data_IF_028047392586
#
_entry.id   IF_028047392586
#
_cell.length_a   1.000
_cell.length_b   1.000
_cell.length_c   1.000
_cell.angle_alpha   90.00
_cell.angle_beta   90.00
_cell.angle_gamma   90.00
#
_symmetry.space_group_name_H-M   'P 1'
#
loop_
_entity.id
_entity.type
_entity.pdbx_description
1 polymer ?
#
# COMPACT_ATOMS: atom_id res chain seq x y z
N UNK A 1 -1.66 24.59 -12.56
CA UNK A 1 -0.51 23.93 -13.13
C UNK A 1 -0.39 24.97 -14.75
N UNK A 2 0.79 25.93 -15.14
CA UNK A 2 0.70 26.58 -16.12
C UNK A 2 1.00 25.31 -17.27
N UNK A 3 0.55 26.02 -18.45
CA UNK A 3 0.53 25.05 -19.77
C UNK A 3 2.12 24.92 -20.01
N UNK A 4 3.10 26.19 -19.31
CA UNK A 4 4.98 25.82 -19.72
C UNK A 4 5.13 24.52 -18.85
N UNK A 5 4.50 24.30 -17.50
CA UNK A 5 4.72 23.28 -16.65
C UNK A 5 4.62 22.08 -17.01
N UNK A 6 3.25 21.88 -17.71
CA UNK A 6 2.51 20.63 -18.43
C UNK A 6 4.34 19.90 -19.47
N UNK A 7 4.42 20.78 -20.16
CA UNK A 7 5.83 20.48 -21.69
C UNK A 7 6.84 20.18 -20.96
N UNK A 8 7.14 20.13 -19.55
CA UNK A 8 7.89 19.70 -19.05
C UNK A 8 7.98 18.47 -18.03
N UNK A 9 6.45 17.72 -18.03
CA UNK A 9 6.55 16.55 -16.87
C UNK A 9 7.44 15.43 -17.19
N UNK A 10 7.45 15.56 -18.23
CA UNK A 10 8.32 14.19 -19.00
C UNK A 10 10.13 14.47 -18.51
N UNK A 11 10.49 15.08 -17.92
CA UNK A 11 11.85 15.87 -17.22
C UNK A 11 11.57 14.79 -15.78
N UNK A 12 12.88 14.00 -15.54
CA UNK A 12 12.45 13.29 -14.36
C UNK A 12 14.03 12.69 -14.33
N UNK A 13 14.54 11.75 -13.12
CA UNK A 13 15.46 11.34 -13.06
C UNK A 13 14.95 10.39 -13.06
N UNK A 14 15.95 9.39 -14.16
CA UNK A 14 16.19 7.92 -14.38
C UNK A 14 16.31 7.03 -13.41
N UNK A 15 16.39 7.48 -12.22
CA UNK A 15 17.18 6.22 -10.97
C UNK A 15 15.79 6.85 -10.27
N UNK A 16 15.42 7.52 -9.59
CA UNK A 16 14.27 7.74 -9.12
C UNK A 16 12.74 8.25 -9.28
N UNK A 17 12.22 8.52 -10.15
CA UNK A 17 11.21 9.07 -11.60
C UNK A 17 10.87 10.38 -10.39
N UNK A 18 11.40 10.86 -9.75
CA UNK A 18 11.16 12.40 -9.32
C UNK A 18 11.42 13.34 -10.39
N UNK A 19 10.21 14.12 -10.75
CA UNK A 19 9.90 15.30 -11.67
C UNK A 19 10.35 16.65 -11.17
N UNK A 20 11.45 17.27 -12.46
CA UNK A 20 11.85 18.28 -12.42
C UNK A 20 10.97 18.99 -12.09
N UNK A 21 9.92 18.98 -12.46
CA UNK A 21 8.83 20.47 -12.44
C UNK A 21 8.53 20.59 -10.58
N UNK A 22 7.69 19.63 -9.85
CA UNK A 22 7.59 19.12 -8.48
C UNK A 22 8.66 19.59 -7.44
N UNK A 23 9.56 19.18 -8.02
CA UNK A 23 11.27 18.92 -7.00
C UNK A 23 11.67 21.21 -7.10
N UNK A 24 11.94 21.07 -8.31
CA UNK A 24 12.24 22.82 -8.21
C UNK A 24 11.50 23.68 -7.06
N UNK A 25 10.29 23.30 -7.10
CA UNK A 25 8.82 24.06 -6.01
C UNK A 25 9.46 23.89 -4.49
N UNK A 26 9.16 22.06 -4.55
CA UNK A 26 9.14 21.72 -2.71
C UNK A 26 10.54 22.00 -2.60
N UNK A 27 11.54 21.38 -3.21
CA UNK A 27 12.78 21.00 -2.02
C UNK A 27 14.10 21.94 -3.32
N UNK A 28 14.11 22.63 -4.20
CA UNK A 28 15.30 23.41 -4.36
C UNK A 28 16.05 22.15 -4.97
N UNK A 29 15.74 20.94 -5.42
CA UNK A 29 16.76 19.93 -5.71
C UNK A 29 17.74 20.12 -7.18
N UNK A 30 18.66 19.90 -7.92
CA UNK A 30 19.23 20.36 -9.22
C UNK A 30 19.48 18.67 -9.57
N UNK A 31 18.90 19.49 -10.74
CA UNK A 31 18.81 17.87 -11.81
C UNK A 31 20.37 18.34 -12.79
N UNK A 32 20.93 17.09 -13.67
CA UNK A 32 21.88 17.39 -14.26
C UNK A 32 22.04 15.79 -15.90
N UNK A 33 22.04 16.66 -16.75
CA UNK A 33 22.32 15.54 -17.63
C UNK A 33 23.57 15.47 -17.92
N UNK A 34 23.88 13.89 -17.84
CA UNK A 34 25.12 13.35 -18.28
C UNK A 34 25.43 13.08 -19.59
N UNK A 35 26.43 12.65 -19.80
CA UNK A 35 27.22 12.94 -21.20
C UNK A 35 26.32 11.48 -21.61
N UNK A 36 26.32 10.43 -21.27
CA UNK A 36 25.33 8.80 -21.64
C UNK A 36 24.02 9.47 -21.67
N UNK A 37 23.26 10.46 -21.83
CA UNK A 37 22.06 11.18 -21.85
C UNK A 37 21.06 11.08 -21.17
N UNK A 38 21.18 10.04 -20.04
CA UNK A 38 20.98 9.89 -18.59
C UNK A 38 20.49 11.39 -17.77
N UNK A 39 19.52 11.45 -17.06
CA UNK A 39 18.97 12.94 -16.19
C UNK A 39 18.90 12.12 -15.00
N UNK A 40 20.10 12.97 -13.69
CA UNK A 40 19.77 12.54 -12.68
C UNK A 40 19.44 13.66 -11.93
N UNK A 41 18.59 13.65 -10.43
CA UNK A 41 19.25 14.68 -9.60
C UNK A 41 20.02 14.44 -8.37
N UNK A 42 20.40 15.49 -7.87
CA UNK A 42 21.50 16.00 -6.79
C UNK A 42 21.77 14.47 -5.99
N UNK A 43 20.63 14.37 -5.54
CA UNK A 43 20.35 12.84 -4.34
C UNK A 43 20.87 11.22 -5.22
N UNK A 44 20.78 11.63 -6.16
CA UNK A 44 20.75 10.79 -6.84
C UNK A 44 22.39 10.25 -8.32
N UNK A 45 22.81 10.96 -8.39
CA UNK A 45 24.39 11.65 -8.87
C UNK A 45 25.42 11.13 -7.72
N UNK A 46 26.10 10.85 -8.29
CA UNK A 46 27.63 10.58 -7.31
C UNK A 46 28.55 11.63 -8.11
N UNK A 47 28.99 12.71 -6.92
CA UNK A 47 30.35 13.06 -7.85
C UNK A 47 31.12 12.55 -7.53
N UNK A 48 32.53 12.57 -8.49
CA UNK A 48 33.90 12.08 -8.73
C UNK A 48 34.75 12.51 -9.19
N UNK A 49 35.89 12.53 -8.17
CA UNK A 49 37.15 13.26 -7.87
C UNK A 49 37.80 13.35 -9.92
N UNK A 50 37.95 14.64 -10.38
CA UNK A 50 38.08 14.38 -11.09
C UNK A 50 38.33 15.76 -12.10
N UNK A 51 38.97 16.65 -12.81
CA UNK A 51 38.89 18.14 -13.42
C UNK A 51 38.43 17.13 -15.28
N UNK A 52 37.95 17.48 -15.73
CA UNK A 52 38.13 17.54 -17.28
C UNK A 52 38.81 18.63 -17.49
N UNK A 53 39.57 19.19 -19.00
CA UNK A 53 39.99 19.77 -19.19
C UNK A 53 38.90 20.89 -20.01
N UNK A 54 37.82 20.62 -19.98
CA UNK A 54 36.46 21.53 -20.27
C UNK A 54 35.56 22.10 -19.19
N UNK A 55 36.24 22.24 -18.01
CA UNK A 55 35.53 22.91 -16.46
C UNK A 55 34.09 21.50 -16.45
N UNK A 56 34.03 20.93 -17.16
CA UNK A 56 32.67 19.90 -16.46
C UNK A 56 32.93 19.30 -15.52
N UNK A 57 32.44 19.31 -14.01
CA UNK A 57 32.39 18.12 -13.60
C UNK A 57 32.01 16.68 -13.95
N UNK A 58 32.89 15.89 -13.27
CA UNK A 58 32.72 14.10 -13.71
C UNK A 58 31.96 14.20 -12.90
N UNK A 59 30.62 13.18 -12.72
CA UNK A 59 29.66 12.07 -12.29
C UNK A 59 29.80 10.58 -12.01
N UNK A 60 29.54 9.76 -11.36
CA UNK A 60 29.40 8.42 -11.75
C UNK A 60 27.14 8.31 -11.55
N UNK A 61 26.95 7.92 -13.38
CA UNK A 61 25.84 8.00 -13.66
C UNK A 61 24.89 6.83 -12.72
N UNK A 62 24.11 7.16 -12.12
CA UNK A 62 22.99 6.11 -11.16
C UNK A 62 22.97 4.81 -12.28
N UNK A 63 22.40 4.85 -13.45
CA UNK A 63 22.00 4.09 -14.30
C UNK A 63 23.06 3.37 -15.06
N UNK A 64 24.27 3.51 -15.56
CA UNK A 64 24.71 2.59 -16.36
C UNK A 64 26.04 2.97 -15.32
N UNK A 65 26.27 3.30 -14.28
CA UNK A 65 27.26 3.49 -13.39
C UNK A 65 28.54 4.11 -14.26
N UNK A 66 28.93 4.19 -15.45
CA UNK A 66 29.99 5.05 -15.77
C UNK A 66 30.19 6.56 -15.33
N UNK A 67 31.57 6.69 -15.34
CA UNK A 67 32.08 7.83 -14.58
C UNK A 67 31.67 8.95 -15.97
N UNK A 68 30.78 10.02 -16.24
CA UNK A 68 30.65 10.91 -16.97
C UNK A 68 31.14 12.21 -16.80
N UNK A 69 31.00 13.05 -17.64
CA UNK A 69 30.54 14.51 -17.60
C UNK A 69 29.39 14.90 -17.04
N UNK A 70 28.90 16.18 -16.49
CA UNK A 70 27.81 16.75 -16.65
C UNK A 70 27.55 17.65 -16.55
N UNK A 71 26.33 18.05 -16.95
CA UNK A 71 25.95 19.49 -16.69
C UNK A 71 24.90 19.76 -16.25
N UNK A 72 24.54 20.85 -14.92
CA UNK A 72 23.46 20.90 -13.99
C UNK A 72 22.58 21.76 -15.08
N UNK A 73 21.18 21.05 -15.38
CA UNK A 73 19.91 21.28 -15.46
C UNK A 73 19.34 22.38 -15.56
N UNK A 74 19.83 24.06 -16.10
CA UNK A 74 19.43 25.46 -15.81
C UNK A 74 19.74 25.99 -16.79
N UNK A 75 19.50 28.12 -16.76
CA UNK A 75 19.69 28.92 -17.81
C UNK A 75 21.54 28.63 -18.08
N UNK A 76 22.10 28.09 -17.61
CA UNK A 76 23.51 28.26 -17.70
C UNK A 76 23.80 27.29 -18.82
N UNK A 77 23.18 26.27 -18.74
CA UNK A 77 23.41 24.77 -19.97
C UNK A 77 23.83 25.58 -21.14
N UNK A 78 25.05 25.30 -21.88
CA UNK A 78 25.24 25.51 -23.38
C UNK A 78 23.89 25.04 -24.00
N UNK A 79 23.88 25.66 -25.27
CA UNK A 79 22.79 25.90 -26.46
C UNK A 79 22.70 24.48 -27.23
N UNK A 80 23.36 23.76 -27.26
CA UNK A 80 23.43 22.65 -27.81
C UNK A 80 22.56 21.41 -27.00
N UNK A 81 22.88 21.95 -25.60
CA UNK A 81 22.25 20.63 -24.69
C UNK A 81 20.93 21.10 -24.22
N UNK A 82 20.50 22.62 -24.01
CA UNK A 82 19.07 23.04 -24.07
C UNK A 82 18.07 22.83 -25.03
N UNK A 83 19.02 22.62 -26.47
CA UNK A 83 17.93 22.19 -27.71
C UNK A 83 17.12 20.98 -27.27
N UNK A 84 18.06 19.91 -26.53
CA UNK A 84 17.26 18.81 -26.08
C UNK A 84 15.73 18.86 -25.63
N UNK A 85 15.66 19.65 -24.45
CA UNK A 85 14.84 20.31 -23.96
C UNK A 85 13.75 21.12 -24.06
N UNK A 86 14.12 21.66 -25.88
CA UNK A 86 12.97 22.00 -26.69
C UNK A 86 11.64 21.58 -26.23
N UNK A 87 10.77 22.91 -26.07
CA UNK A 87 9.12 22.05 -25.72
C UNK A 87 8.34 21.44 -27.17
N UNK A 88 9.14 21.98 -28.25
CA UNK A 88 8.34 21.85 -29.26
C UNK A 88 9.31 21.48 -30.46
N UNK A 89 10.46 20.39 -30.73
CA UNK A 89 11.03 19.72 -30.96
C UNK A 89 11.00 19.30 -32.76
N UNK A 90 9.82 19.96 -33.09
CA UNK A 90 9.13 19.53 -34.51
C UNK A 90 9.34 21.18 -34.94
N UNK A 91 9.54 22.03 -34.34
CA UNK A 91 9.50 23.60 -35.24
C UNK A 91 11.10 23.67 -35.76
N UNK A 92 12.54 22.92 -35.44
CA UNK A 92 13.89 22.89 -36.24
C UNK A 92 14.30 22.07 -37.15
N UNK A 93 13.57 21.93 -38.39
CA UNK A 93 13.95 21.19 -39.08
C UNK A 93 14.96 20.19 -39.77
N UNK A 94 15.90 20.78 -39.19
CA UNK A 94 17.35 19.53 -39.17
C UNK A 94 18.01 19.34 -37.74
N UNK A 95 17.22 19.44 -36.68
CA UNK A 95 17.69 18.54 -35.63
C UNK A 95 16.79 17.70 -34.76
N UNK A 96 15.45 17.64 -35.52
CA UNK A 96 14.50 17.10 -35.09
C UNK A 96 14.25 15.81 -34.50
N UNK A 97 15.20 14.75 -34.73
CA UNK A 97 14.89 13.41 -35.17
C UNK A 97 16.20 13.37 -33.62
N UNK A 98 16.95 13.73 -33.50
CA UNK A 98 17.99 13.09 -32.29
C UNK A 98 17.21 14.15 -31.00
N UNK A 99 16.59 15.01 -31.08
CA UNK A 99 15.81 15.45 -30.06
C UNK A 99 14.98 15.01 -29.61
N UNK A 100 13.73 14.51 -30.40
CA UNK A 100 12.72 13.75 -30.62
C UNK A 100 12.80 12.37 -29.80
N UNK A 101 14.10 12.05 -30.32
CA UNK A 101 14.72 10.35 -30.17
C UNK A 101 14.87 10.50 -28.57
N UNK A 102 15.53 11.59 -28.09
CA UNK A 102 15.76 12.18 -26.83
C UNK A 102 14.57 12.22 -25.47
N UNK A 103 14.04 13.23 -25.99
CA UNK A 103 12.73 13.83 -25.80
C UNK A 103 11.57 12.08 -25.51
N UNK A 104 11.43 11.43 -26.83
CA UNK A 104 10.53 10.20 -26.48
C UNK A 104 10.74 8.79 -25.51
N UNK A 105 11.99 8.75 -25.74
CA UNK A 105 12.97 7.93 -24.42
C UNK A 105 12.67 8.43 -23.28
N UNK A 106 12.69 9.30 -22.94
CA UNK A 106 12.71 9.93 -21.51
C UNK A 106 11.00 9.86 -21.11
N UNK A 107 10.47 9.55 -22.29
CA UNK A 107 8.89 10.00 -21.85
C UNK A 107 8.16 7.92 -21.64
N UNK A 108 8.77 7.71 -23.01
CA UNK A 108 8.62 6.34 -22.54
C UNK A 108 9.04 5.29 -21.18
N UNK A 109 10.53 5.73 -20.51
CA UNK A 109 10.88 5.06 -19.54
C UNK A 109 9.82 5.65 -18.35
N UNK A 110 9.09 7.43 -18.24
CA UNK A 110 8.83 8.04 -17.21
C UNK A 110 6.84 7.01 -17.01
N UNK A 111 6.81 6.84 -18.41
CA UNK A 111 4.89 6.16 -18.50
C UNK A 111 5.30 4.58 -17.97
N UNK A 112 6.46 3.87 -18.57
CA UNK A 112 6.78 2.64 -18.08
C UNK A 112 6.51 2.61 -16.50
N UNK A 113 7.60 3.53 -16.00
CA UNK A 113 7.45 3.22 -14.47
C UNK A 113 5.96 3.59 -13.84
N UNK A 114 5.13 4.55 -14.32
CA UNK A 114 3.93 4.76 -13.89
C UNK A 114 2.89 4.00 -14.21
N UNK A 115 2.79 2.97 -15.09
CA UNK A 115 2.32 1.71 -15.15
C UNK A 115 2.68 0.69 -14.65
N UNK A 116 3.74 0.39 -13.92
CA UNK A 116 4.52 -0.37 -12.71
C UNK A 116 4.00 -0.16 -11.97
N UNK A 117 3.95 1.36 -11.57
CA UNK A 117 3.55 1.86 -9.91
C UNK A 117 2.41 1.83 -9.72
N UNK A 118 1.45 1.78 -10.90
CA UNK A 118 -0.36 1.70 -10.69
C UNK A 118 -0.65 0.10 -10.76
N UNK A 119 0.28 -0.52 -11.25
CA UNK A 119 -0.15 -2.05 -11.36
C UNK A 119 0.53 -2.53 -9.42
N UNK A 120 0.85 -2.11 -8.75
CA UNK A 120 1.63 -2.07 -7.88
C UNK A 120 0.40 -1.58 -6.44
N UNK A 121 -0.19 -0.52 -6.94
CA UNK A 121 -0.79 0.34 -5.89
C UNK A 121 -2.68 -0.39 -6.14
N UNK A 122 -2.75 -0.81 -7.74
CA UNK A 122 -3.93 -1.95 -7.60
C UNK A 122 -3.72 -3.57 -6.94
N UNK A 123 -2.63 -4.21 -6.91
CA UNK A 123 -2.32 -5.29 -6.28
C UNK A 123 -2.46 -5.23 -4.21
N UNK A 124 -1.80 -3.86 -4.36
CA UNK A 124 -1.95 -3.25 -2.58
C UNK A 124 -3.46 -2.92 -2.36
N UNK A 125 -4.53 -2.23 -3.25
CA UNK A 125 -6.13 -2.08 -2.99
C UNK A 125 -6.62 -3.54 -2.85
N UNK A 126 -6.44 -4.52 -4.06
CA UNK A 126 -7.22 -5.42 -3.79
C UNK A 126 -6.78 -6.60 -2.56
N UNK A 127 -4.97 -6.36 -1.90
CA UNK A 127 -4.97 -7.04 -0.77
C UNK A 127 -5.68 -6.83 0.21
N UNK A 128 -5.25 -5.41 0.48
CA UNK A 128 -5.84 -4.37 1.35
C UNK A 128 -7.90 -4.98 1.64
N UNK A 129 -8.50 -5.33 0.50
CA UNK A 129 -10.09 -5.04 -0.27
C UNK A 129 -10.33 -6.93 0.63
N UNK A 130 -9.96 -7.67 0.23
CA UNK A 130 -8.89 -9.12 0.94
C UNK A 130 -9.52 -9.10 2.27
N UNK A 131 -8.60 -8.50 2.69
CA UNK A 131 -8.18 -8.58 4.04
C UNK A 131 -9.34 -7.73 5.36
N UNK A 132 -9.69 -6.74 4.26
CA UNK A 132 -11.27 -6.08 5.37
C UNK A 132 -12.29 -7.23 4.89
N UNK A 133 -12.50 -7.62 4.06
CA UNK A 133 -13.76 -8.96 3.55
C UNK A 133 -13.68 -10.05 4.58
N UNK A 134 -12.28 -10.91 4.71
CA UNK A 134 -12.19 -11.72 5.58
C UNK A 134 -12.14 -11.06 7.20
N UNK A 135 -11.54 -9.92 7.69
CA UNK A 135 -11.94 -9.47 8.79
C UNK A 135 -13.55 -9.07 9.34
N UNK A 136 -14.07 -8.92 8.17
CA UNK A 136 -15.86 -8.71 8.67
C UNK A 136 -16.36 -9.93 8.40
N UNK A 137 -16.01 -10.97 7.61
CA UNK A 137 -16.51 -12.82 7.60
C UNK A 137 -16.26 -13.33 9.57
N UNK A 138 -14.92 -12.85 9.48
CA UNK A 138 -14.60 -13.51 11.40
C UNK A 138 -15.39 -12.43 12.11
N UNK A 139 -15.43 -11.31 11.84
CA UNK A 139 -16.21 -10.15 13.27
C UNK A 139 -17.64 -11.33 13.21
N UNK A 140 -18.56 -11.36 12.19
CA UNK A 140 -19.69 -11.61 11.82
C UNK A 140 -19.77 -13.27 12.12
N UNK A 141 -18.78 -14.20 12.07
CA UNK A 141 -18.70 -15.20 13.12
C UNK A 141 -18.84 -15.62 14.77
N UNK A 142 -17.69 -14.76 14.94
CA UNK A 142 -17.42 -14.24 16.46
C UNK A 142 -18.55 -13.57 17.07
N UNK A 143 -19.35 -12.65 16.85
CA UNK A 143 -20.72 -12.45 17.06
C UNK A 143 -21.79 -13.48 17.03
N UNK A 144 -21.97 -14.05 15.99
CA UNK A 144 -23.02 -15.58 16.12
C UNK A 144 -22.31 -16.26 17.05
N UNK A 145 -21.41 -16.27 17.45
CA UNK A 145 -20.30 -17.38 18.30
C UNK A 145 -20.93 -16.73 19.53
N UNK A 146 -20.35 -16.17 19.40
CA UNK A 146 -20.86 -14.96 21.16
C UNK A 146 -22.86 -15.60 21.59
N UNK A 147 -23.62 -14.87 20.69
CA UNK A 147 -24.96 -15.22 20.47
C UNK A 147 -25.59 -16.57 20.97
N UNK A 148 -25.24 -17.80 20.33
CA UNK A 148 -25.33 -19.07 20.59
C UNK A 148 -24.49 -19.64 21.82
N UNK A 149 -23.04 -18.82 22.19
CA UNK A 149 -22.85 -19.52 23.81
C UNK A 149 -23.77 -18.64 25.32
N UNK A 150 -24.55 -17.63 24.45
CA UNK A 150 -25.62 -16.88 25.33
C UNK A 150 -26.79 -17.95 25.77
N UNK A 151 -27.12 -18.50 24.59
CA UNK A 151 -28.19 -19.27 24.33
C UNK A 151 -28.23 -20.59 25.13
N UNK A 152 -26.92 -21.31 24.68
CA UNK A 152 -26.51 -22.19 25.63
C UNK A 152 -26.49 -22.34 26.99
N UNK A 153 -25.73 -21.32 27.34
CA UNK A 153 -25.69 -20.87 29.04
C UNK A 153 -26.75 -21.04 29.33
N UNK A 154 -28.07 -20.35 29.15
CA UNK A 154 -29.35 -19.97 29.46
C UNK A 154 -29.92 -21.43 29.19
N UNK A 155 -30.26 -22.30 28.68
CA UNK A 155 -29.96 -23.60 28.31
C UNK A 155 -29.65 -24.33 29.08
N UNK A 156 -28.42 -24.24 29.95
CA UNK A 156 -28.23 -25.16 30.61
C UNK A 156 -28.67 -25.33 31.95
N UNK A 157 -28.47 -23.43 32.16
CA UNK A 157 -29.09 -23.06 33.61
C UNK A 157 -30.93 -23.36 33.61
N UNK A 158 -31.72 -23.91 32.94
CA UNK A 158 -33.02 -24.01 33.01
C UNK A 158 -32.70 -25.55 33.10
N UNK A 159 -31.91 -26.14 32.21
CA UNK A 159 -31.61 -27.80 32.48
C UNK A 159 -31.39 -28.10 34.11
N UNK A 160 -30.78 -27.58 34.70
CA UNK A 160 -30.02 -27.38 35.93
C UNK A 160 -31.32 -27.48 37.06
N UNK A 161 -32.32 -26.13 36.71
CA UNK A 161 -33.43 -25.96 37.55
C UNK A 161 -34.35 -26.94 37.52
N UNK A 162 -34.77 -27.40 36.02
CA UNK A 162 -35.79 -28.34 35.75
C UNK A 162 -35.20 -29.82 36.53
N UNK A 163 -33.91 -30.27 36.70
CA UNK A 163 -33.49 -31.22 37.36
C UNK A 163 -33.58 -30.81 39.15
N UNK A 164 -33.35 -29.90 39.17
CA UNK A 164 -33.44 -29.85 40.89
C UNK A 164 -34.96 -29.93 40.97
N UNK A 165 -35.93 -28.97 40.64
CA UNK A 165 -37.31 -29.26 40.91
C UNK A 165 -37.94 -30.72 40.59
N UNK A 166 -37.36 -31.25 39.63
CA UNK A 166 -37.64 -32.79 39.69
C UNK A 166 -37.55 -33.46 40.62
N UNK A 167 -36.16 -33.37 41.51
CA UNK A 167 -35.49 -34.09 42.45
C UNK A 167 -36.41 -33.39 43.86
N UNK A 168 -36.68 -32.55 43.92
CA UNK A 168 -37.56 -32.06 44.77
C UNK A 168 -39.02 -32.87 44.99
N UNK A 169 -39.80 -32.61 44.13
CA UNK A 169 -41.07 -33.30 42.99
C UNK A 169 -40.92 -34.90 43.79
N UNK A 170 -39.58 -35.90 43.02
CA UNK A 170 -39.70 -37.32 43.60
C UNK A 170 -39.11 -36.99 45.19
N UNK A 171 -38.31 -36.13 45.08
CA UNK A 171 -38.74 -36.49 47.16
C UNK A 171 -39.61 -36.53 48.09
N UNK A 172 -40.45 -35.76 47.22
CA UNK A 172 -41.86 -34.72 48.07
C UNK A 172 -42.94 -36.39 47.90
N UNK A 173 -43.11 -36.94 46.54
CA UNK A 173 -43.62 -38.34 46.51
C UNK A 173 -43.54 -39.27 47.03
N UNK A 174 -42.07 -39.44 47.39
CA UNK A 174 -41.41 -40.56 48.15
C UNK A 174 -41.85 -40.58 49.83
N UNK A 175 -41.94 -39.43 50.00
CA UNK A 175 -42.22 -39.27 51.65
C UNK A 175 -43.77 -39.18 51.60
N UNK A 176 -44.59 -38.29 50.76
CA UNK A 176 -46.12 -39.41 50.99
C UNK A 176 -46.35 -40.34 50.79
N UNK A 177 -45.47 -41.07 49.59
CA UNK A 177 -46.01 -42.69 49.40
C UNK A 177 -45.85 -43.22 50.76
N UNK A 178 -44.46 -43.09 51.49
CA UNK A 178 -44.06 -43.61 52.86
C UNK A 178 -45.13 -43.05 53.78
N UNK A 179 -45.75 -42.12 54.02
CA UNK A 179 -46.82 -41.49 55.00
C UNK A 179 -47.92 -42.26 55.09
N UNK A 180 -48.53 -42.65 53.91
CA UNK A 180 -49.75 -43.28 53.13
C UNK A 180 -49.50 -44.83 53.94
N UNK A 181 -48.48 -45.48 53.17
CA UNK A 181 -47.74 -46.62 53.84
C UNK A 181 -47.53 -46.71 55.41
N UNK A 182 -47.25 -46.15 56.19
CA UNK A 182 -47.08 -46.18 57.37
C UNK A 182 -48.60 -45.75 58.26
N UNK A 183 -49.90 -44.71 57.34
CA UNK A 183 -51.01 -44.96 58.17
C UNK A 183 -51.52 -46.29 57.85
N UNK A 184 -51.39 -47.03 56.67
CA UNK A 184 -52.18 -48.24 56.34
C UNK A 184 -51.48 -49.51 57.09
N UNK A 185 -50.12 -49.49 57.25
CA UNK A 185 -49.23 -50.32 58.78
C UNK A 185 -49.91 -49.85 59.70
N UNK A 186 -50.17 -48.90 60.92
CA UNK A 186 -51.17 -48.74 62.08
C UNK A 186 -52.48 -49.38 61.99
N UNK A 187 -52.66 -49.10 60.88
CA UNK A 187 -54.40 -49.50 60.91
C UNK A 187 -54.31 -50.92 60.93
N UNK A 188 -53.55 -51.68 60.03
CA UNK A 188 -53.80 -53.05 60.72
C UNK A 188 -53.42 -53.53 61.48
N UNK A 189 -52.08 -53.26 62.57
CA UNK A 189 -52.26 -53.20 64.15
C UNK A 189 -52.75 -52.69 65.45
N UNK A 190 -53.76 -52.16 64.74
CA UNK A 190 -55.05 -52.00 65.34
C UNK A 190 -56.40 -52.96 65.38
N UNK A 191 -56.21 -54.02 64.82
CA UNK A 191 -57.27 -55.26 64.53
C UNK A 191 -56.28 -56.20 65.42
#
# INVERSE_FOLDING_TARGET
MDENDVKKLWIHCNRCYKQYVHHKETSGSRFFLLACQDIACDKCVEAAPGRSPSDAPIYICPICRCKVRGRQINNAMPYHLKSLFHPEPWLDELRNEAIAGFQRKHMNRFLKYCQEKEKEVQKVDSDMTLALTACQKLYLELEQARQIRRQLENRAQQIKQQIKNNSHIRKYLYLIKWSRYSKESSARRTC
#
